data_IF_828346402364
#
_entry.id   IF_828346402364
#
_cell.length_a   1.000
_cell.length_b   1.000
_cell.length_c   1.000
_cell.angle_alpha   90.00
_cell.angle_beta   90.00
_cell.angle_gamma   90.00
#
_symmetry.space_group_name_H-M   'P 1'
#
loop_
_entity.id
_entity.type
_entity.pdbx_description
1 polymer ?
#
# COMPACT_ATOMS: atom_id res chain seq x y z
N UNK A 1 40.93 -2.30 24.42
CA UNK A 1 39.53 -3.06 25.04
C UNK A 1 39.30 -3.78 23.35
N UNK A 2 39.03 -5.18 23.20
CA UNK A 2 38.41 -5.65 22.08
C UNK A 2 37.27 -5.91 22.05
N UNK A 3 36.20 -5.32 21.69
CA UNK A 3 35.07 -5.82 21.76
C UNK A 3 34.65 -6.93 20.84
N UNK A 4 34.51 -8.09 21.82
CA UNK A 4 34.36 -9.29 20.87
C UNK A 4 32.88 -9.23 20.19
N UNK A 5 32.71 -10.21 19.62
CA UNK A 5 31.29 -9.40 18.55
C UNK A 5 30.53 -10.92 18.86
N UNK A 6 28.88 -10.42 18.76
CA UNK A 6 27.90 -11.45 19.39
C UNK A 6 28.60 -12.65 18.25
N UNK A 7 27.96 -13.92 18.26
CA UNK A 7 27.92 -14.96 17.52
C UNK A 7 26.33 -15.15 17.23
N UNK A 8 25.88 -15.38 16.27
CA UNK A 8 25.06 -16.23 15.66
C UNK A 8 25.29 -17.51 15.67
N UNK A 9 24.65 -18.26 16.79
CA UNK A 9 24.06 -19.43 17.49
C UNK A 9 23.22 -20.10 15.93
N UNK A 10 21.89 -19.72 15.33
CA UNK A 10 21.04 -20.21 14.41
C UNK A 10 20.65 -19.04 14.18
N UNK A 11 20.01 -19.30 12.92
CA UNK A 11 19.02 -19.03 12.03
C UNK A 11 17.71 -19.33 11.41
N UNK A 12 16.15 -18.83 12.04
CA UNK A 12 15.69 -19.66 10.67
C UNK A 12 14.74 -18.61 10.54
N UNK A 13 13.39 -18.73 9.97
CA UNK A 13 12.55 -17.80 9.01
C UNK A 13 11.44 -18.30 9.57
N UNK A 14 10.51 -17.44 9.92
CA UNK A 14 9.24 -17.49 10.02
C UNK A 14 7.70 -17.19 9.03
N UNK A 15 7.05 -17.48 8.91
CA UNK A 15 5.98 -17.03 7.94
C UNK A 15 4.63 -17.53 8.93
N UNK A 16 4.08 -16.13 9.04
CA UNK A 16 2.65 -16.04 9.54
C UNK A 16 2.75 -16.83 11.22
N UNK A 17 4.15 -17.05 12.16
CA UNK A 17 3.97 -17.50 13.12
C UNK A 17 4.93 -19.11 13.43
N UNK A 18 4.49 -19.39 12.12
CA UNK A 18 5.00 -20.72 11.84
C UNK A 18 6.45 -21.12 11.07
N UNK A 19 7.03 -22.03 11.50
CA UNK A 19 8.73 -22.25 11.06
C UNK A 19 8.25 -22.69 9.62
N UNK A 20 8.93 -21.55 8.75
CA UNK A 20 9.40 -21.60 7.41
C UNK A 20 9.82 -22.84 6.42
N UNK A 21 10.27 -23.65 7.22
CA UNK A 21 11.15 -24.82 6.88
C UNK A 21 10.17 -26.04 6.98
N UNK A 22 9.21 -25.89 7.67
CA UNK A 22 8.05 -26.74 7.92
C UNK A 22 7.09 -26.35 7.10
N UNK A 23 6.41 -25.53 6.69
CA UNK A 23 5.64 -25.23 5.51
C UNK A 23 6.28 -25.44 3.82
N UNK A 24 7.53 -25.18 3.93
CA UNK A 24 8.32 -25.60 3.02
C UNK A 24 8.30 -27.09 2.34
N UNK A 25 8.59 -28.35 3.37
CA UNK A 25 8.70 -29.83 3.49
C UNK A 25 6.97 -29.96 3.16
N UNK A 26 6.20 -29.50 3.29
CA UNK A 26 4.89 -29.42 3.12
C UNK A 26 3.73 -29.31 1.49
N UNK A 27 4.42 -28.44 1.27
CA UNK A 27 4.09 -27.32 0.11
C UNK A 27 5.01 -27.91 -1.28
N UNK A 28 6.08 -28.28 -1.18
CA UNK A 28 7.06 -28.52 -2.24
C UNK A 28 7.04 -27.43 -2.92
N UNK A 29 6.92 -26.48 -2.39
CA UNK A 29 7.18 -25.13 -2.64
C UNK A 29 8.88 -24.47 -3.29
N UNK A 30 9.25 -24.42 -4.81
CA UNK A 30 10.00 -23.65 -5.06
C UNK A 30 10.51 -22.30 -5.02
N UNK A 31 9.68 -21.66 -4.63
CA UNK A 31 9.12 -20.05 -5.22
C UNK A 31 10.02 -19.66 -4.16
N UNK A 32 10.67 -20.53 -3.09
CA UNK A 32 10.81 -20.05 -1.47
C UNK A 32 12.42 -20.73 -1.31
N UNK A 33 13.81 -20.05 -1.26
CA UNK A 33 15.46 -20.37 -1.17
C UNK A 33 15.56 -19.58 0.50
N UNK A 34 15.78 -20.17 1.20
CA UNK A 34 16.66 -20.06 2.52
C UNK A 34 17.86 -20.55 2.93
N UNK A 35 18.72 -19.34 3.04
CA UNK A 35 19.88 -19.00 2.70
C UNK A 35 20.80 -18.32 3.94
N UNK A 36 20.51 -19.13 5.61
CA UNK A 36 20.37 -18.22 6.86
C UNK A 36 20.23 -17.00 6.96
N UNK A 37 20.75 -16.28 6.94
CA UNK A 37 20.19 -14.47 7.24
C UNK A 37 19.62 -14.26 6.40
N UNK A 38 19.46 -14.33 5.18
CA UNK A 38 19.00 -14.13 3.93
C UNK A 38 17.52 -15.18 3.58
N UNK A 39 16.50 -14.35 3.13
CA UNK A 39 14.99 -15.09 2.56
C UNK A 39 14.80 -14.40 0.89
N UNK A 40 15.24 -15.25 0.27
CA UNK A 40 14.79 -15.16 -1.24
C UNK A 40 13.48 -15.86 -1.63
N UNK A 41 12.22 -15.16 -2.08
CA UNK A 41 11.20 -15.47 -2.42
C UNK A 41 11.09 -15.00 -4.14
N UNK A 42 10.93 -15.90 -4.56
CA UNK A 42 10.76 -15.74 -6.66
C UNK A 42 9.33 -15.91 -6.84
N UNK A 43 8.45 -14.72 -7.72
CA UNK A 43 7.88 -14.65 -8.34
C UNK A 43 6.50 -14.38 -7.94
N UNK A 44 6.46 -13.73 -6.25
CA UNK A 44 5.50 -12.92 -5.60
C UNK A 44 3.98 -13.44 -5.75
N UNK A 45 3.79 -14.58 -5.35
CA UNK A 45 2.25 -15.55 -6.05
C UNK A 45 1.95 -15.24 -4.50
N UNK A 46 0.10 -15.17 -4.86
CA UNK A 46 -0.42 -15.35 -3.81
C UNK A 46 -0.23 -16.36 -2.47
N UNK A 47 0.02 -17.53 -2.43
CA UNK A 47 0.66 -17.88 -1.92
C UNK A 47 1.86 -17.93 -0.87
N UNK A 48 2.71 -16.60 -1.60
CA UNK A 48 3.90 -16.31 -0.57
C UNK A 48 3.24 -15.08 0.02
N UNK A 49 2.61 -14.89 0.22
CA UNK A 49 1.92 -13.84 0.80
C UNK A 49 2.07 -14.13 2.41
N UNK A 50 2.19 -13.43 3.26
CA UNK A 50 2.53 -13.41 4.50
C UNK A 50 2.95 -12.41 5.48
N UNK A 51 3.50 -12.76 6.96
CA UNK A 51 3.98 -11.88 7.67
C UNK A 51 5.60 -12.83 7.63
N UNK A 52 6.56 -12.20 7.68
CA UNK A 52 7.74 -13.03 7.78
C UNK A 52 8.63 -12.26 8.49
N UNK A 53 9.46 -12.88 9.83
CA UNK A 53 9.97 -13.08 10.64
C UNK A 53 11.20 -13.97 10.38
N UNK A 54 12.86 -12.77 10.68
CA UNK A 54 13.90 -13.84 10.90
C UNK A 54 13.91 -13.78 12.61
N UNK A 55 14.53 -14.96 12.98
CA UNK A 55 14.78 -15.39 14.62
C UNK A 55 16.14 -15.91 14.28
N UNK A 56 16.82 -14.96 15.39
CA UNK A 56 18.40 -16.03 15.50
C UNK A 56 18.33 -15.72 17.09
N UNK A 57 19.11 -16.62 17.17
CA UNK A 57 19.83 -17.11 18.60
C UNK A 57 21.25 -16.60 18.72
N UNK A 58 21.41 -15.66 19.56
CA UNK A 58 23.06 -15.14 19.89
C UNK A 58 23.12 -15.68 20.88
N UNK A 59 24.70 -15.70 21.12
CA UNK A 59 25.52 -15.94 22.28
C UNK A 59 26.27 -15.27 22.50
N UNK A 60 27.26 -15.31 23.74
CA UNK A 60 28.29 -14.20 23.90
C UNK A 60 27.85 -12.92 24.17
N UNK A 61 26.75 -12.37 24.03
CA UNK A 61 26.26 -10.95 24.81
C UNK A 61 26.55 -10.71 26.01
N UNK A 62 27.45 -10.03 26.05
CA UNK A 62 28.10 -9.11 27.41
C UNK A 62 27.13 -7.71 27.98
N UNK A 63 26.88 -8.12 29.11
CA UNK A 63 25.78 -7.34 29.91
C UNK A 63 26.85 -5.85 30.61
N UNK A 64 26.13 -4.99 30.77
CA UNK A 64 27.47 -4.09 31.83
C UNK A 64 28.25 -4.48 33.11
N UNK A 65 27.09 -5.54 33.84
CA UNK A 65 27.53 -6.30 34.82
C UNK A 65 28.46 -7.90 34.56
N UNK A 66 29.24 -7.51 33.31
CA UNK A 66 29.86 -8.70 32.49
C UNK A 66 29.69 -9.99 32.59
N UNK A 67 28.01 -10.34 32.93
CA UNK A 67 27.64 -11.76 32.60
C UNK A 67 27.17 -11.47 30.98
N UNK A 68 27.77 -12.55 30.91
CA UNK A 68 27.22 -13.49 29.31
C UNK A 68 26.18 -14.39 29.11
N UNK A 69 25.07 -13.91 28.20
CA UNK A 69 23.66 -14.28 28.18
C UNK A 69 23.45 -15.11 27.08
N UNK A 70 22.88 -15.48 27.10
CA UNK A 70 22.13 -16.27 25.47
C UNK A 70 20.52 -15.37 25.30
N UNK A 71 20.38 -15.13 24.28
CA UNK A 71 19.32 -14.37 23.71
C UNK A 71 18.69 -15.19 22.72
N UNK A 72 17.66 -14.58 22.37
CA UNK A 72 16.56 -14.46 21.05
C UNK A 72 16.00 -13.28 20.34
N UNK A 73 17.09 -13.25 19.56
CA UNK A 73 16.21 -11.62 18.61
C UNK A 73 15.29 -12.05 17.48
N UNK A 74 14.07 -11.63 17.47
CA UNK A 74 13.13 -12.11 16.54
C UNK A 74 12.72 -10.04 15.86
N UNK A 75 13.23 -10.34 14.63
CA UNK A 75 13.19 -9.09 13.68
C UNK A 75 11.57 -8.79 13.67
N UNK A 76 10.95 -7.29 13.27
CA UNK A 76 9.90 -6.99 13.35
C UNK A 76 9.35 -7.53 11.77
N UNK A 77 7.49 -7.79 11.44
CA UNK A 77 7.57 -8.45 10.71
C UNK A 77 7.50 -8.11 8.99
N UNK A 78 8.13 -8.66 8.20
CA UNK A 78 8.11 -8.15 7.11
C UNK A 78 6.78 -8.60 6.50
N UNK A 79 5.43 -7.65 5.90
CA UNK A 79 4.40 -8.25 5.35
C UNK A 79 4.83 -7.91 3.58
N UNK A 80 4.51 -9.59 3.31
CA UNK A 80 4.41 -9.77 2.12
C UNK A 80 3.03 -9.39 0.98
N UNK A 81 2.88 -8.10 0.72
CA UNK A 81 1.30 -8.68 -0.29
C UNK A 81 1.80 -8.61 -1.35
N UNK A 82 0.77 -9.14 -2.52
CA UNK A 82 0.91 -9.52 -3.73
C UNK A 82 -0.06 -8.02 -3.86
N UNK A 83 0.83 -6.98 -4.81
CA UNK A 83 0.38 -5.88 -5.56
C UNK A 83 -0.92 -6.17 -6.41
N UNK A 84 -1.84 -5.22 -5.83
CA UNK A 84 -3.45 -5.41 -7.09
C UNK A 84 -4.25 -4.10 -6.72
N UNK A 85 -5.65 -3.74 -7.41
CA UNK A 85 -6.25 -2.68 -7.39
C UNK A 85 -7.47 -3.77 -8.13
N UNK A 86 -8.57 -3.71 -6.94
CA UNK A 86 -9.93 -4.55 -7.17
C UNK A 86 -10.75 -3.17 -8.28
N UNK A 87 -12.12 -3.79 -8.64
CA UNK A 87 -12.90 -3.03 -9.01
C UNK A 87 -13.46 -1.68 -8.46
N UNK A 88 -14.44 -1.35 -8.68
CA UNK A 88 -15.13 -0.42 -8.13
C UNK A 88 -16.32 -0.59 -7.47
N UNK A 89 -16.68 -0.64 -5.92
CA UNK A 89 -17.96 -1.35 -5.61
C UNK A 89 -19.26 -0.07 -6.22
N UNK A 90 -19.21 0.99 -6.59
CA UNK A 90 -20.22 1.78 -7.22
C UNK A 90 -20.88 1.75 -8.03
N UNK A 91 -22.43 1.78 -8.38
CA UNK A 91 -22.95 1.13 -8.94
C UNK A 91 -24.27 2.34 -9.84
N UNK A 92 -24.28 3.24 -8.54
CA UNK A 92 -24.76 4.77 -9.04
C UNK A 92 -24.07 6.15 -8.93
N UNK A 93 -24.54 6.97 -9.77
CA UNK A 93 -24.11 8.21 -9.88
C UNK A 93 -24.38 9.25 -9.10
N UNK A 94 -23.24 10.12 -8.27
CA UNK A 94 -23.51 10.57 -7.04
C UNK A 94 -23.16 12.15 -7.36
N UNK A 95 -24.38 12.74 -6.57
CA UNK A 95 -24.76 14.57 -7.16
C UNK A 95 -24.55 15.34 -6.03
N UNK A 96 -23.56 16.22 -6.27
CA UNK A 96 -23.29 17.50 -5.36
C UNK A 96 -23.51 18.36 -5.06
N UNK A 97 -24.14 19.27 -4.40
CA UNK A 97 -24.82 20.71 -4.72
C UNK A 97 -24.06 21.35 -4.30
N UNK A 98 -23.35 22.77 -4.69
CA UNK A 98 -22.72 23.53 -3.74
C UNK A 98 -22.57 24.82 -3.93
N UNK A 99 -22.96 26.14 -3.75
CA UNK A 99 -23.32 27.61 -3.78
C UNK A 99 -22.05 27.86 -4.56
N UNK A 100 -21.62 28.98 -5.39
CA UNK A 100 -20.65 29.58 -5.81
C UNK A 100 -19.58 30.22 -4.82
N UNK A 101 -18.65 29.75 -4.41
CA UNK A 101 -17.82 30.38 -3.68
C UNK A 101 -17.21 29.55 -2.40
N UNK A 102 -18.23 28.44 -2.22
CA UNK A 102 -18.02 27.56 -1.35
C UNK A 102 -17.01 26.79 -1.79
N UNK A 103 -16.31 25.51 -0.75
CA UNK A 103 -15.61 24.16 -1.07
C UNK A 103 -16.43 23.34 -1.54
N UNK A 104 -16.30 22.83 -2.47
CA UNK A 104 -17.05 21.42 -2.82
C UNK A 104 -16.12 20.47 -2.24
N UNK A 105 -16.56 19.05 -2.06
CA UNK A 105 -16.10 17.86 -1.87
C UNK A 105 -16.68 16.53 -2.70
N UNK A 106 -15.84 16.20 -3.86
CA UNK A 106 -16.26 15.05 -4.81
C UNK A 106 -15.92 13.85 -4.02
N UNK A 107 -16.83 12.44 -4.04
CA UNK A 107 -16.06 11.68 -2.68
C UNK A 107 -15.59 11.21 -3.95
N UNK A 108 -14.72 9.82 -4.19
CA UNK A 108 -14.22 8.76 -5.24
C UNK A 108 -15.59 7.55 -4.38
N UNK A 109 -16.55 7.64 -4.81
CA UNK A 109 -17.32 6.65 -4.45
C UNK A 109 -17.29 5.33 -4.84
N UNK A 110 -17.30 3.76 -4.24
CA UNK A 110 -17.20 2.49 -4.24
C UNK A 110 -15.22 2.40 -4.29
N UNK A 111 -14.57 3.46 -4.28
CA UNK A 111 -12.84 3.20 -4.22
C UNK A 111 -12.71 1.72 -4.34
N UNK A 112 -11.98 1.33 -5.15
CA UNK A 112 -10.96 0.35 -4.54
C UNK A 112 -9.92 -0.42 -3.86
N UNK A 113 -10.34 -1.33 -3.59
CA UNK A 113 -9.07 -2.21 -2.14
C UNK A 113 -7.85 -2.28 -3.40
N UNK A 114 -6.79 -1.23 -3.04
CA UNK A 114 -5.20 -1.22 -3.03
C UNK A 114 -4.84 -1.74 -2.30
N UNK A 115 -3.58 -2.73 -3.26
CA UNK A 115 -2.81 -3.01 -2.06
C UNK A 115 -0.89 -3.40 -2.72
N UNK A 116 -0.27 -2.68 -1.83
CA UNK A 116 -0.25 -2.33 -0.99
C UNK A 116 -0.55 -0.68 -0.89
N UNK A 117 -1.24 -0.18 -0.05
CA UNK A 117 -2.06 1.05 0.24
C UNK A 117 -0.70 1.99 0.57
N UNK A 118 -0.88 3.59 0.47
CA UNK A 118 -2.11 4.03 0.36
C UNK A 118 -2.35 4.08 -1.75
N UNK A 119 -3.60 3.77 -2.23
CA UNK A 119 -3.71 4.34 -3.12
C UNK A 119 -3.46 6.04 -4.04
N UNK A 120 -3.30 6.03 -4.92
CA UNK A 120 -3.15 7.52 -5.56
C UNK A 120 -4.40 7.37 -6.18
N UNK A 121 -5.22 8.77 -5.96
CA UNK A 121 -6.55 8.97 -6.02
C UNK A 121 -6.24 10.70 -6.79
N UNK A 122 -6.75 10.56 -8.24
CA UNK A 122 -7.29 11.63 -8.79
C UNK A 122 -8.88 11.88 -9.79
N UNK A 123 -9.10 13.03 -9.74
CA UNK A 123 -10.06 12.89 -11.01
C UNK A 123 -9.57 13.40 -12.39
N UNK A 124 -10.96 12.99 -13.37
CA UNK A 124 -10.99 13.72 -14.74
C UNK A 124 -12.31 14.31 -14.77
N UNK A 125 -12.36 15.56 -15.58
CA UNK A 125 -13.98 15.66 -16.22
C UNK A 125 -14.13 15.72 -17.35
N UNK A 126 -15.60 15.34 -17.43
CA UNK A 126 -15.99 14.84 -18.80
C UNK A 126 -15.71 16.20 -19.24
N UNK A 127 -15.83 15.92 -20.84
CA UNK A 127 -15.70 16.90 -21.83
C UNK A 127 -14.49 18.11 -21.97
N UNK A 128 -13.53 17.74 -21.14
CA UNK A 128 -12.64 18.76 -20.79
C UNK A 128 -11.18 18.29 -21.88
N UNK A 129 -10.66 19.40 -22.39
CA UNK A 129 -9.70 19.37 -23.42
C UNK A 129 -8.25 18.87 -22.55
N UNK A 130 -8.56 19.04 -21.17
CA UNK A 130 -7.32 17.96 -20.83
C UNK A 130 -7.22 16.85 -20.10
N UNK A 131 -6.55 16.04 -20.97
CA UNK A 131 -6.30 14.42 -20.64
C UNK A 131 -4.97 14.63 -19.51
N UNK A 132 -5.46 14.22 -18.23
CA UNK A 132 -5.05 14.45 -16.90
C UNK A 132 -5.56 14.76 -15.84
N UNK A 133 -5.17 14.27 -14.87
CA UNK A 133 -5.49 14.60 -13.28
C UNK A 133 -5.56 15.79 -12.86
N UNK A 134 -6.65 16.85 -12.62
CA UNK A 134 -7.20 17.62 -12.44
C UNK A 134 -5.99 18.46 -11.36
N UNK A 135 -5.91 17.53 -10.25
CA UNK A 135 -4.88 18.16 -9.29
C UNK A 135 -3.39 18.38 -10.08
N UNK A 136 -2.95 17.73 -11.28
CA UNK A 136 -1.43 17.71 -11.70
C UNK A 136 -1.63 19.17 -12.25
N UNK A 137 -2.46 19.93 -12.51
CA UNK A 137 -2.38 21.38 -13.07
C UNK A 137 -1.75 22.20 -12.32
N UNK A 138 -0.47 22.91 -12.42
CA UNK A 138 -0.13 23.96 -11.44
C UNK A 138 -1.03 25.35 -11.45
N UNK A 139 -1.54 25.40 -10.08
CA UNK A 139 -2.17 26.60 -9.95
C UNK A 139 -3.59 26.13 -9.83
N UNK A 140 -4.03 24.75 -9.94
CA UNK A 140 -5.09 24.20 -9.84
C UNK A 140 -5.93 24.58 -8.71
N UNK A 141 -7.50 25.09 -8.31
CA UNK A 141 -7.79 24.85 -7.34
C UNK A 141 -8.43 23.69 -6.91
N UNK A 142 -7.93 21.87 -7.46
CA UNK A 142 -8.14 20.98 -7.12
C UNK A 142 -7.38 20.35 -6.03
N UNK A 143 -7.86 19.76 -5.21
CA UNK A 143 -6.76 18.85 -4.24
C UNK A 143 -7.45 17.57 -3.79
N UNK A 144 -6.28 16.55 -4.57
CA UNK A 144 -6.79 15.44 -3.98
C UNK A 144 -6.53 14.83 -2.76
N UNK A 145 -7.20 14.22 -2.53
CA UNK A 145 -7.15 13.78 -0.99
C UNK A 145 -7.28 12.21 -0.93
N UNK A 146 -7.31 11.28 0.01
CA UNK A 146 -7.24 9.76 0.49
C UNK A 146 -8.68 9.31 0.03
N UNK A 147 -9.62 9.89 -0.19
CA UNK A 147 -11.06 9.77 -0.23
C UNK A 147 -11.55 10.16 -1.52
N UNK A 148 -11.16 11.29 -1.86
CA UNK A 148 -11.97 12.29 -3.40
C UNK A 148 -11.30 13.16 -3.29
N UNK A 149 -11.79 14.40 -3.97
CA UNK A 149 -11.09 15.52 -4.49
C UNK A 149 -11.92 17.09 -4.06
N UNK A 150 -11.46 17.76 -3.66
CA UNK A 150 -11.67 19.20 -2.78
C UNK A 150 -11.71 19.97 -4.33
N UNK A 151 -12.80 21.14 -3.76
CA UNK A 151 -12.24 22.25 -4.63
C UNK A 151 -12.31 23.54 -4.16
N UNK A 152 -11.51 24.89 -4.14
CA UNK A 152 -11.05 25.63 -2.63
C UNK A 152 -12.43 26.08 -3.06
N UNK A 153 -12.40 26.85 -4.11
CA UNK A 153 -13.30 28.01 -4.66
C UNK A 153 -13.97 27.96 -5.82
N UNK A 154 -15.46 27.08 -5.64
CA UNK A 154 -16.09 26.74 -6.51
C UNK A 154 -16.79 28.12 -7.36
N UNK A 155 -16.74 27.84 -8.87
CA UNK A 155 -17.30 28.59 -9.70
C UNK A 155 -18.17 27.68 -10.90
N UNK A 156 -19.08 28.49 -11.60
CA UNK A 156 -19.85 28.23 -12.58
C UNK A 156 -19.40 27.12 -13.53
N UNK A 157 -18.43 27.42 -14.30
CA UNK A 157 -17.42 26.44 -14.90
C UNK A 157 -16.90 25.33 -14.13
N UNK A 158 -16.79 25.35 -13.13
CA UNK A 158 -16.52 23.49 -12.39
C UNK A 158 -17.74 22.42 -12.41
N UNK A 159 -19.13 23.73 -12.59
CA UNK A 159 -20.26 22.36 -12.77
C UNK A 159 -19.70 21.27 -13.81
N UNK A 160 -20.35 20.03 -13.87
CA UNK A 160 -20.03 18.96 -14.95
C UNK A 160 -20.14 17.42 -14.16
N UNK A 161 -19.58 16.84 -15.13
CA UNK A 161 -19.57 15.10 -14.62
C UNK A 161 -17.80 14.92 -14.17
N UNK A 162 -17.72 14.26 -13.27
CA UNK A 162 -16.21 14.06 -12.55
C UNK A 162 -15.85 12.45 -12.72
N UNK A 163 -14.84 11.62 -13.11
CA UNK A 163 -14.87 10.34 -12.83
C UNK A 163 -13.49 10.00 -11.91
N UNK A 164 -13.62 9.24 -11.21
CA UNK A 164 -12.29 9.47 -10.04
C UNK A 164 -11.36 8.32 -11.07
N UNK A 165 -10.15 8.49 -10.54
CA UNK A 165 -9.14 7.50 -11.07
C UNK A 165 -8.08 7.41 -10.19
N UNK A 166 -8.14 5.87 -9.98
CA UNK A 166 -6.96 5.46 -8.74
C UNK A 166 -6.16 4.42 -9.39
N UNK A 167 -4.92 4.80 -8.97
CA UNK A 167 -3.54 3.82 -9.49
C UNK A 167 -3.07 3.18 -8.34
N UNK A 168 -2.53 1.95 -8.41
CA UNK A 168 -1.64 1.76 -7.96
C UNK A 168 -0.21 2.30 -8.13
N UNK A 169 0.61 2.54 -6.85
CA UNK A 169 2.08 3.06 -7.24
C UNK A 169 3.01 1.97 -7.19
N UNK A 170 2.60 0.33 -7.22
CA UNK A 170 3.88 -0.09 -6.99
C UNK A 170 3.62 -1.06 -8.65
N UNK A 171 2.06 -1.11 -9.18
CA UNK A 171 2.11 -2.02 -10.35
C UNK A 171 1.90 -0.53 -11.67
N UNK A 172 1.69 0.56 -10.99
CA UNK A 172 1.64 1.48 -12.00
C UNK A 172 -0.09 0.82 -12.91
N UNK A 173 -0.90 0.70 -12.39
CA UNK A 173 -2.19 0.08 -12.66
C UNK A 173 -3.33 1.37 -12.48
N UNK A 174 -3.83 1.72 -13.35
CA UNK A 174 -4.91 2.35 -13.19
C UNK A 174 -6.23 2.04 -13.09
N UNK A 175 -7.15 2.73 -12.18
CA UNK A 175 -8.84 2.32 -13.01
C UNK A 175 -9.56 3.71 -12.71
N UNK A 176 -10.35 3.36 -13.57
CA UNK A 176 -11.32 4.59 -13.62
C UNK A 176 -12.48 4.08 -13.07
N UNK A 177 -13.39 5.36 -12.26
CA UNK A 177 -14.77 4.94 -11.74
C UNK A 177 -15.50 4.36 -12.84
N UNK A 178 -16.67 3.52 -13.05
CA UNK A 178 -17.74 3.43 -14.34
C UNK A 178 -18.78 4.50 -13.94
N UNK A 179 -19.29 4.86 -12.62
CA UNK A 179 -19.85 6.05 -12.48
C UNK A 179 -19.18 7.27 -12.34
N UNK A 180 -20.29 8.55 -12.83
CA UNK A 180 -19.71 9.64 -12.76
C UNK A 180 -20.22 10.34 -10.99
N UNK A 181 -19.38 11.63 -10.43
CA UNK A 181 -19.50 12.28 -9.44
C UNK A 181 -20.00 13.85 -10.34
N UNK A 182 -21.68 14.06 -9.99
CA UNK A 182 -21.93 15.57 -10.53
C UNK A 182 -21.81 16.22 -9.93
N UNK A 183 -21.03 17.33 -9.97
CA UNK A 183 -21.03 19.04 -9.36
C UNK A 183 -22.43 19.93 -9.71
N UNK A 184 -23.33 20.26 -9.35
CA UNK A 184 -24.14 21.06 -9.45
C UNK A 184 -23.51 22.72 -8.43
N UNK A 185 -23.46 23.43 -9.13
CA UNK A 185 -23.24 25.24 -8.74
C UNK A 185 -24.79 25.67 -8.77
#
# INVERSE_FOLDING_TARGET
>A
MSCVPAKFDSIHWLKDGEQLTEILEKAESKDIVINGPTLTIIGGKQQTEGDYQCVAAVSEVRLSNRQVIKTTLVSDPIKLRRARITKFDQTTNHYVHVEQGQVARLPCAGLPDVVPGPAEICFIKSNSDFEGCLSDKVDSNYLSTATGMQIAVVQPHHEGEYYCVVRNEYTKQTRKSPRYVKLRV
#
